data_IF_340066229370
#
_entry.id   IF_340066229370
#
_cell.length_a   1.000
_cell.length_b   1.000
_cell.length_c   1.000
_cell.angle_alpha   90.00
_cell.angle_beta   90.00
_cell.angle_gamma   90.00
#
_symmetry.space_group_name_H-M   'P 1'
#
loop_
_entity.id
_entity.type
_entity.pdbx_description
1 polymer ?
#
# COMPACT_ATOMS: atom_id res chain seq x y z
N UNK A 1 -11.58 19.67 -1.90
CA UNK A 1 -10.36 20.30 -2.35
C UNK A 1 -9.75 19.36 -2.89
N UNK A 2 -8.95 19.29 -3.86
CA UNK A 2 -7.97 17.99 -4.48
C UNK A 2 -6.45 18.71 -3.87
N UNK A 3 -5.85 18.19 -3.36
CA UNK A 3 -4.68 18.09 -2.62
C UNK A 3 -3.60 18.27 -3.75
N UNK A 4 -3.88 19.00 -4.53
CA UNK A 4 -2.52 18.57 -5.96
C UNK A 4 -1.24 19.16 -5.25
N UNK A 5 -0.86 19.86 -4.25
CA UNK A 5 0.46 20.21 -3.86
C UNK A 5 1.01 19.46 -2.94
N UNK A 6 0.25 18.41 -2.40
CA UNK A 6 0.49 17.46 -0.79
C UNK A 6 0.64 15.86 -1.45
N UNK A 7 -0.35 15.81 -2.69
CA UNK A 7 -0.27 14.12 -3.13
C UNK A 7 0.78 14.59 -4.28
N UNK A 8 2.11 13.44 -4.54
CA UNK A 8 2.90 13.47 -5.75
C UNK A 8 2.25 12.74 -7.35
N UNK A 9 1.32 12.08 -6.60
CA UNK A 9 0.78 11.57 -8.16
C UNK A 9 -0.72 12.45 -8.88
N UNK A 10 -0.89 13.28 -8.09
CA UNK A 10 -1.41 14.26 -8.59
C UNK A 10 -1.07 15.44 -9.32
N UNK A 11 -1.04 15.51 -10.59
CA UNK A 11 0.27 16.24 -11.27
C UNK A 11 -1.13 17.47 -12.12
N UNK A 12 -0.53 18.82 -11.47
CA UNK A 12 -0.68 19.81 -12.49
C UNK A 12 0.41 20.40 -13.57
N UNK A 13 -0.07 20.33 -14.73
CA UNK A 13 0.66 21.43 -15.86
C UNK A 13 -0.25 22.54 -16.54
N UNK A 14 0.29 23.61 -15.80
CA UNK A 14 0.15 25.08 -17.05
C UNK A 14 0.64 24.58 -18.22
N UNK A 15 -0.50 25.32 -19.36
CA UNK A 15 0.34 25.59 -21.11
C UNK A 15 -0.96 26.69 -21.02
N UNK A 16 0.05 26.97 -22.30
CA UNK A 16 -0.95 28.08 -23.54
C UNK A 16 -1.34 27.56 -24.89
N UNK A 17 -2.76 27.06 -24.90
CA UNK A 17 -3.39 27.23 -26.23
C UNK A 17 -4.16 28.22 -26.84
N UNK A 18 -3.39 28.38 -27.54
CA UNK A 18 -4.34 29.54 -28.64
C UNK A 18 -4.69 30.67 -27.85
N UNK A 19 -3.73 31.55 -27.14
CA UNK A 19 -3.65 32.30 -26.45
C UNK A 19 -4.28 32.12 -25.01
N UNK A 20 -4.90 31.16 -24.79
CA UNK A 20 -5.67 30.67 -23.69
C UNK A 20 -4.63 30.63 -22.53
N UNK A 21 -5.00 30.63 -21.11
CA UNK A 21 -4.12 29.94 -20.21
C UNK A 21 -4.95 28.43 -19.95
N UNK A 22 -4.30 27.81 -19.79
CA UNK A 22 -4.61 26.29 -19.57
C UNK A 22 -4.31 25.52 -18.96
N UNK A 23 -5.14 24.51 -18.20
CA UNK A 23 -4.07 23.66 -17.04
C UNK A 23 -4.55 22.27 -17.46
N UNK A 24 -3.97 21.36 -17.18
CA UNK A 24 -4.09 20.17 -17.44
C UNK A 24 -3.98 19.61 -16.06
N UNK A 25 -4.93 18.41 -15.78
CA UNK A 25 -4.63 17.76 -14.03
C UNK A 25 -4.64 16.09 -14.85
N UNK A 26 -3.86 15.46 -14.11
CA UNK A 26 -4.03 13.92 -14.39
C UNK A 26 -3.01 13.58 -13.22
N UNK A 27 -3.48 12.16 -13.19
CA UNK A 27 -2.98 10.73 -12.06
C UNK A 27 -1.50 10.11 -13.03
N UNK A 28 -0.64 10.44 -12.00
CA UNK A 28 0.97 9.75 -12.54
C UNK A 28 0.95 8.11 -12.89
N UNK A 29 1.55 7.86 -13.59
CA UNK A 29 1.37 6.24 -13.84
C UNK A 29 0.18 5.86 -14.96
N UNK A 30 -1.05 6.68 -14.75
CA UNK A 30 -2.14 6.21 -15.49
C UNK A 30 -2.49 6.95 -17.15
N UNK A 31 -1.56 7.92 -17.59
CA UNK A 31 -1.59 8.54 -18.61
C UNK A 31 -0.77 7.78 -19.28
N UNK A 32 -0.82 7.37 -20.87
CA UNK A 32 -0.22 6.80 -22.05
C UNK A 32 0.39 8.27 -22.19
N UNK A 33 2.06 8.24 -22.11
CA UNK A 33 2.73 9.24 -22.69
C UNK A 33 2.78 9.46 -24.03
N UNK A 34 2.81 8.44 -25.10
CA UNK A 34 2.29 8.44 -26.47
C UNK A 34 1.28 9.31 -26.64
N UNK A 35 0.18 8.80 -26.45
CA UNK A 35 -1.16 9.45 -26.36
C UNK A 35 -0.85 11.08 -26.02
N UNK A 36 -0.37 11.43 -24.70
CA UNK A 36 -0.58 12.40 -24.26
C UNK A 36 0.67 13.30 -24.71
N UNK A 37 1.70 12.96 -25.27
CA UNK A 37 2.27 13.71 -26.22
C UNK A 37 1.47 13.99 -27.76
N UNK A 38 0.65 13.22 -28.17
CA UNK A 38 -0.11 13.68 -29.39
C UNK A 38 -1.09 14.71 -29.19
N UNK A 39 -1.95 14.63 -27.63
CA UNK A 39 -2.92 15.86 -27.21
C UNK A 39 -1.88 17.17 -27.39
N UNK A 40 -0.99 17.11 -27.18
CA UNK A 40 -0.09 18.28 -26.31
C UNK A 40 0.57 18.82 -28.00
N UNK A 41 0.95 18.35 -28.79
CA UNK A 41 1.50 18.42 -29.64
C UNK A 41 0.30 19.11 -31.36
N UNK A 42 -0.47 18.48 -30.85
CA UNK A 42 -2.09 19.08 -31.68
C UNK A 42 -2.30 20.66 -30.87
N UNK A 43 -2.74 20.74 -29.44
CA UNK A 43 -2.94 21.84 -29.02
C UNK A 43 -1.69 22.93 -29.13
N UNK A 44 -0.45 22.44 -29.12
CA UNK A 44 0.86 23.59 -29.29
C UNK A 44 0.44 23.82 -30.91
N UNK A 45 -0.53 23.29 -31.95
CA UNK A 45 0.08 24.01 -32.84
C UNK A 45 -1.55 24.93 -33.50
N UNK A 46 -2.18 25.28 -32.14
CA UNK A 46 -3.41 25.78 -32.76
C UNK A 46 -2.89 27.63 -31.67
N UNK A 47 -3.51 28.27 -33.00
CA UNK A 47 -3.49 29.54 -33.19
C UNK A 47 -4.84 30.08 -32.46
N UNK A 48 -4.38 31.71 -32.12
CA UNK A 48 -5.93 32.50 -31.24
C UNK A 48 -6.98 32.22 -32.70
N UNK A 49 -6.57 32.63 -33.45
CA UNK A 49 -7.93 32.55 -34.46
C UNK A 49 -8.69 31.24 -34.53
N UNK A 50 -7.71 30.20 -33.92
CA UNK A 50 -8.62 28.90 -34.30
C UNK A 50 -9.25 28.36 -33.08
N UNK A 51 -9.25 29.35 -31.99
CA UNK A 51 -9.72 29.06 -30.88
C UNK A 51 -10.86 29.03 -30.36
N UNK A 52 -11.59 27.68 -30.16
CA UNK A 52 -13.16 27.73 -29.99
C UNK A 52 -13.37 28.77 -28.77
N UNK A 53 -15.07 28.79 -28.80
CA UNK A 53 -15.68 29.43 -27.93
C UNK A 53 -15.90 28.78 -27.01
N UNK A 54 -16.17 27.63 -26.93
CA UNK A 54 -16.56 26.57 -25.83
C UNK A 54 -16.16 25.48 -25.61
N UNK A 55 -15.83 24.61 -24.49
CA UNK A 55 -14.93 23.25 -24.14
C UNK A 55 -16.08 22.36 -25.36
N UNK A 56 -17.08 22.84 -25.39
CA UNK A 56 -17.66 21.65 -26.32
C UNK A 56 -17.21 21.77 -27.97
N UNK A 57 -17.11 22.51 -28.20
CA UNK A 57 -16.37 22.68 -29.75
C UNK A 57 -15.29 22.34 -29.59
N UNK A 58 -13.98 23.07 -28.70
CA UNK A 58 -12.59 22.66 -28.07
C UNK A 58 -12.48 20.88 -28.67
N UNK A 59 -13.23 20.14 -27.58
CA UNK A 59 -13.50 18.83 -27.43
C UNK A 59 -14.01 18.19 -28.91
N UNK A 60 -14.14 18.67 -29.83
CA UNK A 60 -14.65 17.97 -30.59
C UNK A 60 -13.89 18.60 -32.37
N UNK A 61 -13.30 19.70 -31.95
CA UNK A 61 -12.33 20.44 -32.95
C UNK A 61 -10.92 20.37 -32.80
N UNK A 62 -10.11 20.17 -31.86
CA UNK A 62 -8.87 20.42 -31.26
C UNK A 62 -8.62 19.28 -30.62
N UNK A 63 -9.42 17.93 -29.79
CA UNK A 63 -8.91 16.75 -29.15
C UNK A 63 -8.85 15.56 -30.19
N UNK A 64 -7.91 15.18 -30.19
CA UNK A 64 -7.11 14.20 -31.44
C UNK A 64 -7.67 12.93 -30.86
N UNK A 65 -8.41 12.87 -30.03
CA UNK A 65 -8.64 11.33 -29.21
C UNK A 65 -10.04 11.19 -29.02
N UNK A 66 -10.54 9.67 -29.55
CA UNK A 66 -12.03 9.39 -29.32
C UNK A 66 -12.57 9.50 -28.20
N UNK A 67 -12.24 9.03 -26.90
CA UNK A 67 -13.45 9.47 -25.83
C UNK A 67 -12.56 10.37 -24.56
N UNK A 68 -13.49 11.67 -25.44
CA UNK A 68 -13.62 13.19 -24.78
C UNK A 68 -15.42 13.31 -24.74
N UNK A 69 -15.31 13.77 -23.59
CA UNK A 69 -16.58 14.10 -22.63
C UNK A 69 -16.16 16.03 -22.10
N UNK A 70 -17.16 16.52 -21.62
CA UNK A 70 -17.11 17.89 -21.23
C UNK A 70 -18.08 18.03 -19.95
N UNK A 71 -17.54 18.17 -18.88
CA UNK A 71 -18.27 18.46 -17.58
C UNK A 71 -17.94 19.54 -16.99
N UNK A 72 -19.23 20.13 -16.21
CA UNK A 72 -19.28 21.72 -15.55
C UNK A 72 -19.69 21.11 -13.87
N UNK A 73 -20.24 19.68 -13.68
CA UNK A 73 -19.91 19.63 -12.62
C UNK A 73 -18.83 19.16 -11.30
N UNK A 74 -18.50 19.74 -10.80
CA UNK A 74 -17.01 20.04 -10.38
C UNK A 74 -17.03 18.24 -9.77
N UNK A 75 -18.02 17.71 -8.78
CA UNK A 75 -18.18 16.51 -8.07
C UNK A 75 -17.59 15.08 -9.50
N UNK A 76 -18.08 15.78 -10.44
CA UNK A 76 -18.00 14.84 -11.34
C UNK A 76 -17.11 14.81 -12.21
N UNK A 77 -16.13 15.99 -12.48
CA UNK A 77 -14.53 16.27 -12.50
C UNK A 77 -13.68 15.52 -11.60
N UNK A 78 -14.07 15.88 -10.28
CA UNK A 78 -12.52 15.13 -9.09
C UNK A 78 -13.11 13.54 -9.84
N UNK A 79 -14.42 12.48 -9.62
CA UNK A 79 -14.88 11.13 -9.75
C UNK A 79 -13.83 10.44 -11.03
N UNK A 80 -14.13 11.84 -11.92
CA UNK A 80 -12.96 11.52 -13.33
C UNK A 80 -12.08 11.46 -13.57
N UNK A 81 -10.98 12.52 -12.69
CA UNK A 81 -9.64 12.21 -12.62
C UNK A 81 -9.42 11.48 -11.59
N UNK A 82 -9.37 11.36 -10.69
CA UNK A 82 -9.70 10.12 -9.50
C UNK A 82 -9.19 9.10 -9.87
N UNK A 83 -10.18 8.43 -11.34
CA UNK A 83 -10.73 7.30 -11.77
C UNK A 83 -9.66 7.38 -12.80
N UNK A 84 -8.52 8.38 -13.11
CA UNK A 84 -7.17 8.44 -13.69
C UNK A 84 -7.67 9.10 -15.22
N UNK A 85 -8.52 9.73 -15.57
CA UNK A 85 -8.89 10.54 -16.95
C UNK A 85 -8.01 11.45 -16.61
N UNK A 86 -7.90 12.03 -17.88
CA UNK A 86 -7.13 13.56 -18.16
C UNK A 86 -8.29 14.52 -18.24
N UNK A 87 -8.21 15.88 -17.18
CA UNK A 87 -9.02 16.79 -17.32
C UNK A 87 -8.20 18.02 -17.49
N UNK A 88 -8.55 18.96 -18.33
CA UNK A 88 -8.00 19.91 -18.95
C UNK A 88 -9.08 21.11 -18.83
N UNK A 89 -8.88 21.92 -18.23
CA UNK A 89 -9.23 23.72 -17.63
C UNK A 89 -8.34 24.77 -18.92
N UNK A 90 -9.69 25.23 -19.45
CA UNK A 90 -9.57 26.70 -20.31
C UNK A 90 -10.17 27.89 -19.80
N UNK A 91 -8.93 28.74 -19.79
CA UNK A 91 -9.64 30.27 -18.89
C UNK A 91 -10.67 30.71 -20.17
N UNK A 92 -11.89 30.98 -19.57
CA UNK A 92 -12.86 31.29 -20.14
C UNK A 92 -13.62 30.90 -20.46
N UNK A 93 -13.52 28.97 -20.52
CA UNK A 93 -14.71 28.15 -20.12
C UNK A 93 -15.50 27.94 -19.54
N UNK A 94 -16.66 27.13 -19.63
CA UNK A 94 -18.00 26.88 -18.18
C UNK A 94 -17.32 25.21 -17.92
N UNK A 95 -16.55 24.99 -18.51
CA UNK A 95 -16.77 23.29 -18.71
C UNK A 95 -15.20 22.60 -18.43
N UNK A 96 -14.78 21.44 -18.05
CA UNK A 96 -13.82 21.17 -17.82
C UNK A 96 -14.03 19.98 -19.12
N UNK A 97 -12.63 19.94 -20.19
CA UNK A 97 -12.54 18.83 -21.15
C UNK A 97 -12.02 17.55 -20.25
N UNK A 98 -12.22 16.50 -20.30
CA UNK A 98 -12.08 15.15 -19.92
C UNK A 98 -11.60 14.20 -20.94
N UNK A 99 -10.42 14.13 -21.11
CA UNK A 99 -9.61 12.65 -21.74
C UNK A 99 -9.72 11.71 -21.26
N UNK A 100 -10.41 10.60 -22.08
CA UNK A 100 -9.98 9.47 -21.32
C UNK A 100 -8.96 8.34 -22.15
N UNK A 101 -7.77 9.22 -21.96
CA UNK A 101 -6.37 8.16 -22.29
C UNK A 101 -5.40 7.65 -21.30
N UNK A 102 -6.34 7.32 -20.27
CA UNK A 102 -5.65 6.26 -19.08
C UNK A 102 -5.48 4.88 -19.50
N UNK A 103 -4.15 4.33 -19.22
CA UNK A 103 -3.45 3.46 -19.15
C UNK A 103 -3.62 2.54 -17.67
N UNK A 104 -4.35 1.85 -17.33
CA UNK A 104 -3.89 0.88 -15.59
C UNK A 104 -2.64 0.31 -16.02
N UNK A 105 -1.53 0.66 -14.91
CA UNK A 105 -0.61 -0.20 -14.89
C UNK A 105 -0.95 -2.19 -14.47
N UNK A 106 -0.79 -2.55 -15.33
CA UNK A 106 -1.06 -4.16 -15.54
C UNK A 106 0.21 -5.10 -15.39
N UNK A 107 0.49 -5.65 -14.39
CA UNK A 107 1.64 -6.87 -14.45
C UNK A 107 1.05 -7.90 -15.58
N UNK A 108 1.68 -8.55 -16.42
CA UNK A 108 1.72 -10.09 -16.81
C UNK A 108 0.88 -11.02 -15.39
N UNK A 109 0.24 -11.82 -16.14
CA UNK A 109 -0.37 -12.72 -15.17
C UNK A 109 0.16 -13.21 -13.99
N UNK A 110 0.89 -12.40 -13.42
CA UNK A 110 1.77 -13.15 -12.02
C UNK A 110 1.18 -12.90 -10.73
N UNK A 111 1.08 -13.90 -10.02
CA UNK A 111 0.98 -13.68 -8.48
C UNK A 111 1.96 -13.33 -7.73
N UNK A 112 1.64 -12.43 -6.72
CA UNK A 112 2.61 -12.93 -5.68
C UNK A 112 3.19 -14.49 -5.23
N UNK A 113 4.32 -14.52 -5.01
CA UNK A 113 4.85 -15.46 -4.76
C UNK A 113 4.89 -15.39 -3.02
N UNK A 114 5.29 -14.49 -2.33
CA UNK A 114 4.94 -15.18 -0.74
C UNK A 114 3.28 -14.59 -0.41
N UNK A 115 2.27 -13.80 -1.19
CA UNK A 115 1.31 -13.54 -0.43
C UNK A 115 0.07 -14.20 -1.16
N UNK A 116 -0.17 -15.48 -2.05
CA UNK A 116 -0.75 -16.11 -2.64
C UNK A 116 -2.17 -16.21 -1.98
N UNK A 117 -3.36 -16.54 -2.35
CA UNK A 117 -4.56 -15.54 -2.49
C UNK A 117 -5.91 -17.08 -2.95
N UNK A 118 -6.29 -17.59 -2.34
CA UNK A 118 -7.55 -18.61 -3.03
C UNK A 118 -8.31 -17.70 -3.68
N UNK A 119 -8.67 -16.65 -3.18
CA UNK A 119 -9.75 -15.74 -3.72
C UNK A 119 -9.36 -13.97 -3.91
N UNK A 120 -10.39 -13.59 -4.95
CA UNK A 120 -9.44 -11.94 -4.94
C UNK A 120 -8.20 -12.16 -6.29
N UNK A 121 -8.04 -10.48 -6.54
CA UNK A 121 -7.29 -9.81 -7.50
C UNK A 121 -5.48 -11.03 -7.15
N UNK A 122 -5.51 -11.05 -7.92
CA UNK A 122 -4.15 -11.25 -8.13
C UNK A 122 -2.50 -10.65 -8.58
N UNK A 123 -3.37 -9.66 -8.84
CA UNK A 123 -2.56 -8.26 -8.81
C UNK A 123 -1.59 -8.00 -7.68
N UNK A 124 -0.23 -8.39 -8.27
CA UNK A 124 0.85 -7.42 -6.58
C UNK A 124 1.27 -6.52 -7.24
N UNK A 125 2.26 -5.88 -5.76
CA UNK A 125 3.11 -4.85 -6.24
C UNK A 125 4.50 -5.31 -6.65
N UNK A 126 4.68 -4.35 -7.48
CA UNK A 126 6.11 -4.68 -8.09
C UNK A 126 7.35 -3.66 -8.16
N UNK A 127 8.23 -3.75 -8.17
CA UNK A 127 9.77 -2.93 -8.13
C UNK A 127 9.55 -1.60 -8.37
N UNK A 128 8.72 -0.74 -9.41
CA UNK A 128 8.68 0.32 -9.52
C UNK A 128 7.44 1.40 -9.04
N UNK A 129 8.39 2.33 -7.90
CA UNK A 129 7.24 2.76 -7.16
C UNK A 129 5.77 3.08 -8.29
N UNK A 130 6.20 4.13 -8.61
CA UNK A 130 5.16 4.94 -9.94
C UNK A 130 4.06 3.57 -10.07
N UNK A 131 4.58 2.71 -10.41
CA UNK A 131 3.21 1.59 -10.44
C UNK A 131 2.49 1.08 -9.13
N UNK A 132 3.06 1.16 -8.02
CA UNK A 132 3.27 0.96 -7.12
C UNK A 132 1.42 1.46 -6.92
N UNK A 133 2.15 2.68 -6.67
CA UNK A 133 1.41 4.35 -6.02
C UNK A 133 0.07 4.33 -7.15
N UNK A 134 -0.23 4.20 -8.37
CA UNK A 134 -1.06 4.15 -9.35
C UNK A 134 -1.97 2.68 -9.10
N UNK A 135 -1.59 1.41 -8.45
CA UNK A 135 -2.15 0.57 -7.93
C UNK A 135 -3.32 0.77 -6.97
N UNK A 136 -2.48 1.43 -5.93
CA UNK A 136 -3.04 1.89 -4.91
C UNK A 136 -4.32 2.80 -5.09
N UNK A 137 -3.79 3.98 -5.77
CA UNK A 137 -4.88 5.14 -6.45
C UNK A 137 -6.08 4.47 -7.28
N UNK A 138 -5.93 3.46 -7.95
CA UNK A 138 -6.64 2.76 -8.24
C UNK A 138 -8.00 1.93 -7.84
N UNK A 139 -7.08 1.64 -6.47
CA UNK A 139 -7.87 0.79 -5.23
C UNK A 139 -8.96 2.11 -4.54
N UNK A 140 -8.32 3.12 -4.48
CA UNK A 140 -8.85 4.05 -3.69
C UNK A 140 -9.18 5.52 -4.29
N UNK A 141 -10.27 5.57 -4.72
CA UNK A 141 -10.49 7.62 -5.56
C UNK A 141 -11.20 7.96 -4.90
N UNK A 142 -9.88 8.03 -3.83
CA UNK A 142 -10.66 9.35 -2.82
C UNK A 142 -9.75 10.63 -3.12
N UNK A 143 -10.19 11.52 -2.77
CA UNK A 143 -9.26 12.85 -2.61
C UNK A 143 -8.45 13.09 -1.14
N UNK A 144 -8.99 12.67 -0.42
CA UNK A 144 -8.18 12.22 0.95
C UNK A 144 -7.31 11.21 0.92
N UNK A 145 -6.74 10.39 0.36
CA UNK A 145 -5.31 9.67 0.05
C UNK A 145 -4.72 10.37 -0.48
N UNK A 146 -3.57 10.95 0.35
CA UNK A 146 -2.50 11.41 0.00
C UNK A 146 -1.24 10.04 -0.06
N UNK A 147 -0.34 10.75 -0.94
CA UNK A 147 0.98 10.14 -1.02
C UNK A 147 2.11 11.00 -1.37
N UNK A 148 3.09 11.06 -0.34
CA UNK A 148 4.27 11.94 -0.39
C UNK A 148 5.31 11.34 -0.69
N UNK A 149 6.14 11.75 -1.65
CA UNK A 149 7.67 11.00 -2.38
C UNK A 149 8.46 11.89 -1.31
N UNK A 150 9.60 11.38 -0.89
CA UNK A 150 10.89 11.47 -0.48
C UNK A 150 12.03 10.58 -0.57
N UNK A 151 13.25 11.24 -1.19
CA UNK A 151 14.24 10.45 -1.49
C UNK A 151 15.45 10.40 -0.08
N UNK A 152 15.45 8.84 -0.10
CA UNK A 152 16.53 8.61 0.84
C UNK A 152 17.54 7.70 0.92
N UNK A 153 18.81 7.76 1.06
CA UNK A 153 20.41 7.41 0.87
C UNK A 153 21.11 8.85 0.27
N UNK A 154 22.00 8.66 0.93
CA UNK A 154 22.94 9.98 -0.11
C UNK A 154 23.81 9.75 -1.02
N UNK A 155 24.15 8.99 -1.63
CA UNK A 155 24.37 7.87 -2.68
C UNK A 155 23.09 7.52 -3.98
N UNK A 156 22.22 6.56 -2.95
CA UNK A 156 21.06 5.62 -3.52
C UNK A 156 19.81 6.33 -4.39
N UNK A 157 19.91 7.83 -3.33
CA UNK A 157 18.69 8.51 -3.60
C UNK A 157 17.16 7.52 -3.92
N UNK A 158 17.10 6.79 -3.21
CA UNK A 158 16.20 5.64 -3.05
C UNK A 158 14.62 6.69 -3.04
N UNK A 159 14.02 6.16 -3.62
CA UNK A 159 12.42 6.67 -3.57
C UNK A 159 11.86 6.47 -2.17
N UNK A 160 10.70 7.23 -1.81
CA UNK A 160 9.33 6.15 -1.03
C UNK A 160 9.01 7.00 -0.84
N UNK A 161 7.55 6.44 -1.22
CA UNK A 161 6.10 6.98 -1.08
C UNK A 161 5.85 6.80 0.29
N UNK A 162 5.05 7.25 1.19
CA UNK A 162 3.84 7.40 2.34
C UNK A 162 2.78 7.97 1.82
N UNK A 163 1.83 6.62 2.15
CA UNK A 163 0.45 6.84 1.66
C UNK A 163 -0.14 6.89 2.85
N UNK A 164 -1.03 7.37 2.94
CA UNK A 164 -2.17 7.96 4.11
C UNK A 164 -3.30 8.41 3.63
N UNK A 165 -4.64 8.37 4.63
CA UNK A 165 -5.79 8.89 4.42
C UNK A 165 -6.10 10.01 5.49
N UNK A 166 -5.65 11.68 4.85
CA UNK A 166 -5.61 12.62 5.44
C UNK A 166 -6.90 12.53 6.72
N UNK A 167 -7.85 12.30 6.45
CA UNK A 167 -9.41 12.00 7.10
C UNK A 167 -9.27 10.97 8.21
N UNK A 168 -8.20 9.82 8.46
CA UNK A 168 -8.33 8.84 9.26
C UNK A 168 -7.10 8.76 9.93
N UNK A 169 -6.04 9.36 9.36
CA UNK A 169 -4.95 8.67 10.44
C UNK A 169 -4.24 9.89 11.45
N UNK A 170 -3.75 8.95 12.24
CA UNK A 170 -3.62 9.25 13.34
C UNK A 170 -1.88 10.70 12.92
N UNK A 171 -2.14 11.88 13.36
CA UNK A 171 -1.19 12.68 13.10
C UNK A 171 -0.72 13.32 13.73
N UNK A 172 -0.75 12.26 14.93
CA UNK A 172 0.92 12.20 15.95
C UNK A 172 1.79 10.99 15.20
N UNK A 173 1.09 10.33 14.84
CA UNK A 173 2.31 8.66 14.44
C UNK A 173 2.77 9.33 12.80
N UNK A 174 1.86 10.42 12.20
CA UNK A 174 2.66 11.05 10.77
C UNK A 174 3.46 11.91 11.11
N UNK A 175 3.37 12.44 11.82
CA UNK A 175 4.33 13.84 12.30
C UNK A 175 5.57 12.72 13.04
N UNK A 176 5.54 11.80 13.80
CA UNK A 176 6.69 11.03 14.28
C UNK A 176 6.97 10.48 13.22
N UNK A 177 6.50 9.74 12.49
CA UNK A 177 7.33 9.07 10.95
C UNK A 177 8.20 9.80 10.27
N UNK A 178 7.49 11.56 9.81
CA UNK A 178 8.37 11.97 9.45
C UNK A 178 9.71 12.55 9.75
N UNK A 179 9.35 13.22 10.77
CA UNK A 179 10.55 13.28 11.84
C UNK A 179 11.59 11.98 11.89
N UNK A 180 11.61 10.96 12.11
CA UNK A 180 12.16 9.79 12.07
C UNK A 180 13.18 9.68 10.85
N UNK A 181 11.95 9.82 9.58
CA UNK A 181 12.60 9.52 7.67
C UNK A 181 13.48 11.22 7.69
N UNK A 182 13.18 11.95 8.29
CA UNK A 182 14.15 13.37 8.04
C UNK A 182 15.66 12.89 8.92
N UNK A 183 15.83 11.77 9.90
CA UNK A 183 16.99 11.53 10.89
C UNK A 183 17.45 10.81 9.69
N UNK A 184 17.01 10.10 8.84
CA UNK A 184 17.73 9.04 8.41
C UNK A 184 19.34 9.58 7.82
N UNK A 185 20.40 9.42 8.16
CA UNK A 185 21.65 9.90 7.44
C UNK A 185 22.22 8.03 7.17
N UNK A 186 21.91 7.48 6.13
CA UNK A 186 22.71 6.48 5.44
C UNK A 186 23.15 6.71 4.25
N UNK A 187 24.15 5.73 3.63
CA UNK A 187 24.70 6.50 2.05
C UNK A 187 23.75 5.95 1.14
N UNK A 188 23.30 4.40 1.62
CA UNK A 188 22.33 3.52 0.83
C UNK A 188 21.49 3.05 1.08
N UNK A 189 20.24 2.30 0.98
CA UNK A 189 19.62 2.25 1.22
C UNK A 189 19.37 0.27 0.64
N UNK A 190 21.01 -0.24 1.29
CA UNK A 190 21.42 -1.63 0.32
C UNK A 190 19.69 -2.58 0.35
N UNK A 191 19.31 -3.77 1.16
CA UNK A 191 18.23 -3.75 1.15
C UNK A 191 16.90 -3.05 1.24
N UNK A 192 16.78 -2.04 0.54
CA UNK A 192 15.32 -0.91 0.12
C UNK A 192 15.19 -1.52 1.80
N UNK A 193 13.83 -1.79 1.73
CA UNK A 193 12.66 -1.93 2.59
C UNK A 193 13.02 -2.14 3.71
N UNK A 194 13.83 -3.15 3.73
CA UNK A 194 14.14 -3.68 5.02
C UNK A 194 15.08 -2.34 6.08
N UNK A 195 16.31 -2.36 5.30
CA UNK A 195 16.93 -1.44 5.58
C UNK A 195 16.41 0.19 6.08
N UNK A 196 15.33 0.51 5.39
CA UNK A 196 14.50 1.77 6.17
C UNK A 196 13.65 1.09 7.15
N UNK A 197 13.13 -0.27 7.25
CA UNK A 197 12.65 -0.87 8.39
C UNK A 197 13.54 -0.37 9.73
N UNK A 198 14.62 -0.80 9.76
CA UNK A 198 15.53 -0.91 10.97
C UNK A 198 16.04 0.41 11.21
N UNK A 199 16.20 1.26 10.00
CA UNK A 199 16.55 2.70 10.42
C UNK A 199 15.35 2.88 11.08
N UNK A 200 14.30 3.16 10.71
CA UNK A 200 12.98 3.93 11.50
C UNK A 200 12.95 3.75 12.73
N UNK A 201 12.69 1.89 13.20
CA UNK A 201 12.72 1.88 14.35
C UNK A 201 14.39 0.55 14.77
N UNK A 202 15.20 1.49 15.79
CA UNK A 202 16.03 0.37 15.89
C UNK A 202 15.25 -0.65 17.19
N UNK A 203 15.97 -1.65 16.08
CA UNK A 203 15.45 -3.09 16.98
C UNK A 203 16.40 -3.05 18.34
N UNK A 204 15.16 -2.88 19.53
CA UNK A 204 15.13 -3.69 20.62
C UNK A 204 15.36 -5.27 20.76
N UNK A 205 16.89 -5.35 21.03
CA UNK A 205 17.28 -7.18 21.15
C UNK A 205 16.15 -8.42 21.85
N UNK A 206 15.35 -7.36 22.81
CA UNK A 206 14.71 -8.68 23.67
C UNK A 206 13.08 -8.05 23.33
N UNK A 207 12.84 -7.10 22.23
CA UNK A 207 11.66 -7.24 21.84
C UNK A 207 11.20 -7.98 20.44
N UNK A 208 10.49 -9.43 20.41
CA UNK A 208 10.78 -10.27 19.21
C UNK A 208 9.30 -9.64 18.25
N UNK A 209 8.77 -8.38 18.73
CA UNK A 209 7.35 -7.69 17.77
C UNK A 209 7.72 -7.11 16.49
N UNK A 210 7.15 -7.34 15.55
CA UNK A 210 8.12 -6.43 14.51
C UNK A 210 6.97 -5.22 14.70
N UNK A 211 7.61 -4.01 14.26
CA UNK A 211 7.15 -3.05 13.93
C UNK A 211 6.18 -2.28 12.37
N UNK A 212 6.48 -3.44 11.93
CA UNK A 212 5.95 -3.48 10.62
C UNK A 212 4.62 -4.63 10.04
N UNK A 213 4.01 -4.73 9.39
CA UNK A 213 3.29 -5.88 8.97
C UNK A 213 3.88 -5.52 7.22
N UNK A 214 4.40 -6.33 6.21
CA UNK A 214 4.65 -6.44 5.15
C UNK A 214 3.95 -7.12 3.86
N UNK A 215 2.97 -6.62 3.13
CA UNK A 215 2.47 -7.39 2.13
C UNK A 215 2.71 -7.30 0.86
N UNK A 216 2.87 -8.03 -0.38
CA UNK A 216 2.70 -7.89 -2.13
C UNK A 216 1.31 -7.62 -2.29
N UNK A 217 0.69 -7.55 -1.62
CA UNK A 217 -1.02 -7.33 -2.26
C UNK A 217 -1.31 -5.88 -1.78
N UNK A 218 -1.76 -4.96 -3.25
CA UNK A 218 -2.17 -3.63 -3.08
C UNK A 218 -3.67 -3.80 -2.42
N UNK A 219 -4.55 -4.76 -2.68
CA UNK A 219 -5.34 -4.82 -1.93
C UNK A 219 -5.67 -5.35 -0.43
N UNK A 220 -4.74 -5.59 0.16
CA UNK A 220 -4.50 -5.59 1.85
C UNK A 220 -4.12 -3.71 1.79
N UNK A 221 -3.03 -3.77 1.12
CA UNK A 221 -2.31 -2.54 1.97
C UNK A 221 -3.73 -0.79 1.30
N UNK A 222 -4.67 -1.47 0.21
CA UNK A 222 -5.74 -0.46 0.48
C UNK A 222 -6.87 -0.53 1.64
N UNK A 223 -7.14 -1.73 2.47
CA UNK A 223 -7.92 -2.12 2.96
C UNK A 223 -7.44 -1.37 4.68
N UNK A 224 -6.22 -1.10 4.68
CA UNK A 224 -5.07 -0.96 5.87
C UNK A 224 -5.45 0.29 5.57
N UNK A 225 -5.31 0.82 4.53
CA UNK A 225 -5.36 2.71 4.59
C UNK A 225 -6.86 3.28 5.06
N UNK A 226 -7.56 2.58 4.53
CA UNK A 226 -9.13 2.91 4.63
C UNK A 226 -9.09 2.53 6.11
N UNK A 227 -8.49 1.95 7.23
CA UNK A 227 -8.77 1.33 8.17
C UNK A 227 -7.92 2.86 9.44
N UNK A 228 -7.00 4.13 8.36
CA UNK A 228 -6.33 4.97 8.58
C UNK A 228 -5.16 4.71 9.07
N UNK A 229 -4.83 3.25 9.10
CA UNK A 229 -2.76 3.06 8.74
C UNK A 229 -2.13 3.39 7.60
N UNK A 230 -1.01 3.67 8.17
CA UNK A 230 -0.13 4.19 7.10
C UNK A 230 0.98 3.53 6.71
N UNK A 231 0.77 3.30 4.89
CA UNK A 231 1.43 2.34 4.33
C UNK A 231 2.60 3.04 3.42
N UNK A 232 3.78 2.45 3.71
CA UNK A 232 5.16 2.92 2.70
C UNK A 232 5.30 1.92 1.92
N UNK A 233 5.72 2.89 0.55
CA UNK A 233 5.91 2.10 -0.52
C UNK A 233 7.96 2.62 -0.71
N UNK A 234 8.48 1.60 -1.09
CA UNK A 234 9.77 1.74 -1.46
C UNK A 234 10.38 1.36 -3.03
N UNK A 235 11.39 2.44 -3.59
CA UNK A 235 11.31 1.97 -4.84
C UNK A 235 12.71 0.35 -4.87
N UNK A 236 12.23 0.03 -5.88
CA UNK A 236 13.20 -1.73 -6.32
C UNK A 236 12.55 -2.53 -4.87
N UNK A 237 11.32 -2.09 -4.45
CA UNK A 237 10.54 -3.01 -3.84
C UNK A 237 9.42 -3.56 -3.97
N UNK A 238 9.16 -5.29 -4.06
CA UNK A 238 7.72 -5.61 -4.39
C UNK A 238 6.95 -5.61 -3.38
N UNK A 239 6.99 -5.37 -2.22
CA UNK A 239 5.94 -5.25 -0.93
C UNK A 239 5.72 -3.84 -0.54
N UNK A 240 4.73 -3.66 0.13
CA UNK A 240 4.13 -2.38 1.32
C UNK A 240 4.85 -2.78 2.73
N UNK A 241 5.42 -1.63 3.28
CA UNK A 241 5.61 -1.36 4.81
C UNK A 241 4.16 -1.23 5.61
N UNK A 242 3.41 -1.76 6.43
CA UNK A 242 2.36 -1.19 6.98
C UNK A 242 2.47 -1.28 8.36
N UNK A 243 2.10 0.46 9.21
CA UNK A 243 1.86 0.53 10.48
C UNK A 243 0.61 1.72 10.86
N UNK A 244 0.22 2.13 12.28
CA UNK A 244 1.27 1.07 13.38
C UNK A 244 0.49 -0.57 13.03
N UNK A 245 1.49 -1.17 13.47
CA UNK A 245 0.88 -2.99 13.43
C UNK A 245 0.83 -3.69 14.97
N UNK A 246 -0.25 -4.44 14.84
CA UNK A 246 -0.38 -5.03 16.56
C UNK A 246 -0.65 -6.65 16.42
N UNK A 247 -0.62 -7.33 16.98
CA UNK A 247 -0.04 -8.93 17.22
C UNK A 247 -1.11 -9.57 16.38
N UNK A 248 -2.51 -8.51 16.63
CA UNK A 248 -3.40 -9.41 15.56
C UNK A 248 -3.65 -9.23 14.08
N UNK A 249 -2.59 -7.97 13.89
CA UNK A 249 -2.68 -7.83 12.56
C UNK A 249 -1.79 -8.94 11.79
N UNK A 250 -0.72 -9.29 12.80
CA UNK A 250 0.46 -10.67 12.21
C UNK A 250 -0.65 -11.63 12.22
N UNK A 251 -1.53 -11.61 12.83
CA UNK A 251 -2.34 -13.43 12.48
C UNK A 251 -3.27 -13.30 11.40
N UNK A 252 -3.57 -11.98 10.55
CA UNK A 252 -4.57 -11.86 9.63
C UNK A 252 -4.07 -12.40 8.52
N UNK A 253 -4.24 -13.10 7.61
CA UNK A 253 -4.14 -13.16 6.29
C UNK A 253 -4.66 -12.60 5.46
N UNK A 254 -4.47 -12.64 3.99
CA UNK A 254 -4.63 -11.56 2.74
C UNK A 254 -6.11 -13.08 2.52
N UNK A 255 -6.45 -13.85 2.48
CA UNK A 255 -7.56 -14.87 2.31
C UNK A 255 -8.46 -14.24 3.39
N UNK A 256 -8.74 -13.90 4.39
CA UNK A 256 -9.69 -13.41 5.20
C UNK A 256 -10.70 -12.46 5.16
N UNK A 257 -10.27 -10.83 3.99
CA UNK A 257 -10.62 -10.61 3.56
C UNK A 257 -11.98 -10.81 2.70
N UNK A 258 -11.52 -12.00 1.99
CA UNK A 258 -12.64 -12.80 1.09
C UNK A 258 -13.36 -13.57 1.32
N UNK A 259 -13.53 -14.05 2.91
CA UNK A 259 -14.86 -15.07 3.42
C UNK A 259 -15.84 -14.15 4.33
N UNK A 260 -17.37 -15.22 4.18
CA UNK A 260 -18.28 -14.93 4.70
C UNK A 260 -17.84 -14.15 6.32
N UNK A 261 -17.88 -13.09 7.09
CA UNK A 261 -18.44 -12.42 8.22
C UNK A 261 -17.88 -13.75 9.55
N UNK A 262 -18.47 -14.78 9.16
CA UNK A 262 -18.90 -15.95 10.11
C UNK A 262 -17.60 -16.53 10.03
N UNK A 263 -17.11 -16.86 9.33
CA UNK A 263 -15.66 -18.06 8.92
C UNK A 263 -14.47 -17.20 9.45
N UNK A 264 -14.62 -15.71 8.81
CA UNK A 264 -13.68 -14.88 9.38
C UNK A 264 -13.45 -14.59 10.89
N UNK A 265 -14.20 -14.48 11.26
CA UNK A 265 -14.61 -14.38 12.72
C UNK A 265 -14.13 -15.75 13.31
N UNK A 266 -14.66 -16.61 12.86
CA UNK A 266 -13.94 -18.03 13.03
C UNK A 266 -12.60 -18.56 13.55
N UNK A 267 -11.80 -18.14 11.82
CA UNK A 267 -10.64 -17.91 11.27
C UNK A 267 -9.48 -17.45 12.46
N UNK A 268 -9.80 -16.23 12.77
CA UNK A 268 -9.17 -14.81 13.40
C UNK A 268 -9.09 -15.76 15.03
N UNK A 269 -10.51 -15.91 15.66
CA UNK A 269 -10.31 -17.03 16.83
C UNK A 269 -10.12 -17.92 17.27
N UNK A 270 -9.72 -18.87 15.67
CA UNK A 270 -9.38 -19.76 16.27
C UNK A 270 -7.59 -19.97 16.14
N UNK A 271 -6.95 -18.67 15.28
CA UNK A 271 -5.71 -19.00 15.21
C UNK A 271 -4.84 -17.56 16.60
N UNK A 272 -5.66 -17.05 17.01
CA UNK A 272 -5.55 -16.30 18.47
C UNK A 272 -5.71 -17.50 19.15
N UNK A 273 -6.42 -18.52 19.23
CA UNK A 273 -6.63 -19.57 20.16
C UNK A 273 -5.28 -20.48 20.05
N UNK A 274 -4.74 -20.89 19.32
CA UNK A 274 -3.50 -21.31 18.68
C UNK A 274 -2.29 -20.73 19.25
N UNK A 275 -2.18 -19.43 18.90
CA UNK A 275 -1.45 -18.49 19.48
C UNK A 275 -0.86 -18.35 20.57
N UNK A 276 -2.14 -18.17 21.49
CA UNK A 276 -1.72 -18.09 22.79
C UNK A 276 -1.40 -20.06 23.59
N UNK A 277 -2.24 -21.23 22.84
CA UNK A 277 -1.84 -22.39 23.61
C UNK A 277 -0.67 -22.70 23.30
N UNK A 278 0.02 -22.08 21.77
CA UNK A 278 1.80 -22.47 21.57
C UNK A 278 2.42 -21.74 22.66
N UNK A 279 2.32 -20.78 23.33
CA UNK A 279 2.83 -19.86 24.07
C UNK A 279 2.76 -20.83 25.15
N UNK A 280 1.67 -21.32 25.72
CA UNK A 280 1.41 -21.59 26.99
C UNK A 280 1.41 -23.23 27.33
N UNK A 281 1.26 -23.61 25.82
CA UNK A 281 0.98 -25.37 26.42
C UNK A 281 2.43 -25.86 26.87
N UNK A 282 3.71 -25.72 26.17
CA UNK A 282 4.91 -26.11 26.56
C UNK A 282 5.31 -25.70 28.26
N UNK A 283 5.26 -24.47 28.33
CA UNK A 283 5.82 -24.44 29.81
C UNK A 283 4.66 -24.97 30.85
N UNK A 284 3.33 -24.71 30.58
CA UNK A 284 1.88 -25.71 31.40
C UNK A 284 2.49 -27.51 31.50
N UNK A 285 2.97 -27.96 30.01
CA UNK A 285 3.18 -29.13 29.97
C UNK A 285 4.76 -29.80 31.22
N UNK A 286 5.52 -28.66 30.95
CA UNK A 286 7.14 -28.97 31.87
C UNK A 286 6.52 -28.93 33.81
N UNK A 287 5.26 -27.75 33.35
CA UNK A 287 5.36 -27.59 34.86
C UNK A 287 4.19 -28.87 35.83
N UNK A 288 3.73 -29.29 34.80
CA UNK A 288 2.79 -30.72 34.76
C UNK A 288 3.86 -32.17 35.67
N UNK A 289 4.78 -31.94 34.73
CA UNK A 289 5.87 -33.04 34.64
C UNK A 289 6.66 -32.74 35.99
N UNK A 290 6.64 -31.99 36.45
CA UNK A 290 7.33 -31.40 37.58
C UNK A 290 6.83 -31.69 38.56
N UNK A 291 5.37 -31.49 38.51
CA UNK A 291 4.31 -31.47 39.77
C UNK A 291 3.21 -32.57 39.31
N UNK A 292 3.41 -34.01 39.17
CA UNK A 292 2.04 -34.62 38.37
C UNK A 292 1.51 -35.01 39.20
N UNK A 293 1.30 -34.27 40.79
CA UNK A 293 -0.14 -34.38 41.57
C UNK A 293 -1.16 -33.33 40.98
N UNK A 294 -0.20 -32.29 40.53
CA UNK A 294 -1.34 -30.90 39.82
C UNK A 294 -1.93 -31.43 38.42
N UNK A 295 -1.74 -32.92 37.68
CA UNK A 295 -2.49 -32.89 36.48
C UNK A 295 -3.73 -33.80 36.62
N UNK A 296 -4.50 -32.93 35.89
CA UNK A 296 -5.70 -33.69 36.07
C UNK A 296 -5.86 -35.23 35.49
N UNK A 297 -6.80 -36.19 35.82
CA UNK A 297 -6.72 -37.62 35.73
C UNK A 297 -7.55 -37.37 33.89
N UNK A 298 -7.65 -36.54 33.71
CA UNK A 298 -8.21 -36.70 32.02
C UNK A 298 -7.30 -36.82 31.07
N UNK A 299 -5.92 -36.20 31.66
CA UNK A 299 -4.66 -35.63 31.27
C UNK A 299 -3.62 -37.12 31.69
N UNK A 300 -3.86 -37.52 32.77
CA UNK A 300 -3.09 -38.65 33.31
C UNK A 300 -2.49 -39.51 32.21
N UNK A 301 -2.68 -39.85 31.02
CA UNK A 301 -2.17 -40.34 29.54
C UNK A 301 -0.90 -39.61 29.55
N UNK A 302 -0.64 -38.17 29.55
CA UNK A 302 0.30 -37.52 29.40
C UNK A 302 1.86 -37.72 29.82
N UNK A 303 1.53 -37.98 31.18
CA UNK A 303 2.26 -38.38 32.43
C UNK A 303 3.69 -39.45 31.58
N UNK A 304 5.05 -38.51 32.15
CA UNK A 304 5.74 -39.47 31.82
C UNK A 304 6.16 -40.58 32.70
N UNK A 305 6.81 -41.74 32.81
CA UNK A 305 6.44 -42.81 33.85
C UNK A 305 7.89 -43.53 34.08
N UNK A 306 8.79 -43.31 32.90
CA UNK A 306 10.02 -44.18 32.56
C UNK A 306 11.40 -43.24 33.13
N UNK A 307 12.25 -43.33 33.72
CA UNK A 307 13.65 -42.60 34.16
C UNK A 307 13.89 -41.91 33.22
N UNK A 308 13.74 -40.69 32.57
CA UNK A 308 14.59 -39.35 32.00
C UNK A 308 16.17 -39.56 31.60
N UNK A 309 17.27 -39.94 31.64
CA UNK A 309 18.16 -39.76 31.56
C UNK A 309 18.80 -38.26 31.03
N UNK A 310 18.04 -37.35 30.46
CA UNK A 310 18.29 -35.94 30.05
C UNK A 310 17.12 -35.47 30.31
N UNK A 311 17.41 -34.32 31.07
CA UNK A 311 16.38 -33.30 32.13
C UNK A 311 15.27 -33.26 30.91
N UNK A 312 13.79 -32.77 30.93
CA UNK A 312 12.69 -33.29 29.84
C UNK A 312 13.31 -31.79 29.25
N UNK A 313 13.14 -30.42 29.71
CA UNK A 313 13.60 -29.21 29.30
C UNK A 313 14.36 -29.11 28.10
N UNK A 314 15.51 -29.80 28.55
CA UNK A 314 16.89 -30.08 27.46
C UNK A 314 16.24 -30.76 26.43
N UNK A 315 15.31 -32.04 26.22
CA UNK A 315 14.64 -32.97 25.37
C UNK A 315 13.88 -31.99 24.38
N UNK A 316 13.10 -30.69 25.03
CA UNK A 316 12.40 -29.90 24.11
C UNK A 316 12.95 -29.01 23.27
N UNK A 317 13.75 -28.86 23.94
CA UNK A 317 14.81 -27.64 23.67
C UNK A 317 15.44 -28.26 22.14
N UNK A 318 15.79 -29.49 22.29
CA UNK A 318 16.70 -29.89 21.09
C UNK A 318 15.83 -30.18 20.44
N UNK A 319 14.25 -30.93 20.45
CA UNK A 319 13.29 -30.73 19.86
C UNK A 319 12.95 -29.64 18.57
N UNK A 320 12.75 -28.73 19.38
CA UNK A 320 12.42 -27.35 18.70
C UNK A 320 13.83 -26.88 18.20
N UNK A 321 14.92 -26.75 18.67
CA UNK A 321 16.18 -26.26 17.56
C UNK A 321 16.09 -27.66 16.48
N UNK A 322 15.83 -28.33 16.64
CA UNK A 322 15.70 -29.24 15.19
C UNK A 322 14.50 -29.16 14.17
N UNK A 323 13.44 -28.64 14.75
CA UNK A 323 12.29 -28.54 13.86
C UNK A 323 12.39 -26.83 13.46
N UNK A 324 12.72 -26.01 14.30
CA UNK A 324 13.25 -24.64 13.27
C UNK A 324 14.45 -24.77 12.44
N UNK A 325 15.55 -25.66 12.51
CA UNK A 325 16.54 -26.08 11.48
C UNK A 325 16.04 -26.67 10.21
N UNK A 326 15.14 -27.27 10.15
CA UNK A 326 14.40 -27.95 9.32
C UNK A 326 13.75 -27.03 8.30
#
# INVERSE_FOLDING_TARGET
>A
VLPVKESFDLVQRDIVIGGKKSSFFFIDGFTKDDTMLKIMTSFFSVTEEKMPDSATEFSRLLVPYVEVDTLSEFDGIIKNLLSGTTCLFVDGYEACIVIDCRTYPARGVDEPYNDKSLRGPRDGFVETIVFNTALMRRRIRDPHLIMKMTEIGESSRTDVAICYMDDRVDQELLKNLNSRLEKIHVDALRMTQQTLAEELFKRKWFNPFPKFKFTERPDTAASCLLEGKVVILVDNSPSAMILPTSILDMIEEANDYYFPTITNVYLKVSRALITIATVFVTPLFLLFMQNLEWLPEVFAFVAIKDTVNIPLIFQLLILELAIDGL
#
